data_IF_522597562424
#
_entry.id   IF_522597562424
#
_cell.length_a   1.000
_cell.length_b   1.000
_cell.length_c   1.000
_cell.angle_alpha   90.00
_cell.angle_beta   90.00
_cell.angle_gamma   90.00
#
_symmetry.space_group_name_H-M   'P 1'
#
loop_
_entity.id
_entity.type
_entity.pdbx_description
1 polymer ?
#
# COMPACT_ATOMS: atom_id res chain seq x y z
N UNK A 1 12.79 -8.17 -11.17
CA UNK A 1 11.87 -7.87 -10.55
C UNK A 1 10.71 -8.58 -9.93
N UNK A 2 9.91 -8.45 -9.12
CA UNK A 2 8.45 -9.11 -9.27
C UNK A 2 7.35 -8.34 -9.71
N UNK A 3 6.50 -9.19 -10.02
CA UNK A 3 5.35 -8.77 -11.08
C UNK A 3 4.68 -7.72 -9.32
N UNK A 4 4.71 -7.82 -8.20
CA UNK A 4 4.41 -6.94 -6.97
C UNK A 4 5.27 -5.79 -6.91
N UNK A 5 6.34 -5.95 -7.13
CA UNK A 5 7.36 -4.55 -6.66
C UNK A 5 6.64 -3.80 -8.20
N UNK A 6 6.60 -3.51 -9.54
CA UNK A 6 6.01 -3.14 -10.76
C UNK A 6 4.90 -2.78 -10.30
N UNK A 7 3.61 -3.04 -9.35
CA UNK A 7 2.82 -2.51 -9.01
C UNK A 7 2.81 -1.83 -8.18
N UNK A 8 3.74 -1.81 -7.38
CA UNK A 8 3.91 -1.08 -6.21
C UNK A 8 4.55 0.18 -6.38
N UNK A 9 5.51 0.33 -7.28
CA UNK A 9 6.22 0.96 -8.01
C UNK A 9 4.91 1.91 -8.83
N UNK A 10 4.18 1.64 -9.86
CA UNK A 10 3.28 1.91 -10.47
C UNK A 10 2.20 3.11 -9.81
N UNK A 11 1.67 2.23 -8.66
CA UNK A 11 0.63 2.75 -7.53
C UNK A 11 1.55 3.88 -7.09
N UNK A 12 2.46 3.88 -5.88
CA UNK A 12 3.39 5.19 -5.59
C UNK A 12 3.46 6.24 -6.50
N UNK A 13 3.68 5.66 -7.77
CA UNK A 13 4.05 7.21 -8.88
C UNK A 13 2.95 7.83 -9.68
N UNK A 14 1.66 6.82 -9.32
CA UNK A 14 0.10 7.52 -10.05
C UNK A 14 -0.16 8.27 -8.53
N UNK A 15 -0.04 7.84 -7.69
CA UNK A 15 -0.80 8.85 -6.31
C UNK A 15 0.14 9.90 -5.95
N UNK A 16 1.37 10.09 -6.00
CA UNK A 16 2.43 10.94 -6.37
C UNK A 16 2.14 11.79 -6.64
N UNK A 17 2.19 11.39 -8.38
CA UNK A 17 1.35 12.23 -9.22
C UNK A 17 0.49 13.09 -8.88
N UNK A 18 -1.01 12.55 -8.63
CA UNK A 18 -1.82 12.74 -7.92
C UNK A 18 -2.61 14.39 -7.06
N UNK A 19 -1.31 13.88 -5.96
CA UNK A 19 -1.19 14.36 -4.28
C UNK A 19 -0.04 15.32 -4.82
N UNK A 20 0.61 15.89 -5.69
CA UNK A 20 1.64 16.94 -5.84
C UNK A 20 2.95 16.42 -4.88
N UNK A 21 3.58 15.11 -5.36
CA UNK A 21 4.15 14.50 -4.86
C UNK A 21 4.21 13.82 -3.55
N UNK A 22 3.21 13.82 -2.58
CA UNK A 22 2.30 13.23 -1.78
C UNK A 22 2.19 11.82 -1.81
N UNK A 23 2.03 10.98 -0.76
CA UNK A 23 1.81 10.01 -1.02
C UNK A 23 0.98 9.19 0.47
N UNK A 24 -0.25 9.37 0.76
CA UNK A 24 -0.47 9.05 2.50
C UNK A 24 -0.78 7.80 2.31
N UNK A 25 -0.48 7.48 3.36
CA UNK A 25 -0.27 5.96 4.39
C UNK A 25 -2.16 5.60 4.42
N UNK A 26 -2.36 4.39 3.99
CA UNK A 26 -3.88 4.14 4.19
C UNK A 26 -3.68 3.76 5.13
N UNK A 27 -3.58 3.73 6.38
CA UNK A 27 -3.17 3.32 7.77
C UNK A 27 -4.03 4.95 8.63
N UNK A 28 -2.61 5.40 8.27
CA UNK A 28 -2.71 6.29 9.50
C UNK A 28 -2.73 7.96 8.65
N UNK A 29 -2.62 8.31 7.17
CA UNK A 29 -3.18 9.36 5.93
C UNK A 29 -1.37 9.91 6.24
N UNK A 30 -0.53 9.75 6.89
CA UNK A 30 0.80 9.94 6.60
C UNK A 30 1.62 10.08 5.36
N UNK A 31 2.39 11.03 4.79
CA UNK A 31 3.25 10.72 3.80
C UNK A 31 4.11 9.33 4.03
N UNK A 32 3.89 8.64 2.86
CA UNK A 32 4.99 7.32 2.78
C UNK A 32 5.89 7.81 1.81
N UNK A 33 7.23 7.42 2.58
CA UNK A 33 8.95 7.58 1.83
C UNK A 33 8.66 6.61 0.87
N UNK A 34 9.08 6.66 -0.33
CA UNK A 34 9.23 6.11 -1.41
C UNK A 34 10.04 4.66 -1.29
N UNK A 35 11.07 4.84 -0.20
CA UNK A 35 11.80 3.02 0.25
C UNK A 35 11.34 2.59 1.43
N UNK A 36 9.92 3.55 1.89
CA UNK A 36 9.13 2.37 3.15
C UNK A 36 8.11 2.40 2.40
N UNK A 37 7.31 2.35 1.32
CA UNK A 37 6.16 1.86 0.28
C UNK A 37 6.43 0.69 0.60
N UNK A 38 4.94 0.35 0.82
CA UNK A 38 4.49 -1.37 0.55
C UNK A 38 3.71 -1.27 0.13
N UNK A 39 3.42 -2.31 -0.46
CA UNK A 39 1.56 -2.83 -1.29
C UNK A 39 1.11 -3.30 0.06
N UNK A 40 0.09 -2.94 -0.01
CA UNK A 40 -1.38 -3.48 0.87
C UNK A 40 -2.44 -3.94 0.65
N UNK A 41 -2.86 -5.19 0.76
CA UNK A 41 -4.70 -5.27 0.42
C UNK A 41 -5.80 -4.45 1.21
N UNK A 42 -6.21 -4.12 0.83
CA UNK A 42 -7.14 -3.03 1.49
C UNK A 42 -7.99 -4.55 2.29
N UNK A 43 -8.80 -5.23 1.53
CA UNK A 43 -9.66 -6.37 1.82
C UNK A 43 -8.23 -7.39 2.32
N UNK A 44 -7.89 -8.49 2.94
CA UNK A 44 -7.04 -9.58 2.80
C UNK A 44 -7.51 -10.41 1.63
N UNK A 45 -6.46 -10.66 1.17
CA UNK A 45 -6.67 -12.20 0.73
C UNK A 45 -8.05 -13.65 1.19
N UNK A 46 -7.24 -13.56 2.62
CA UNK A 46 -7.82 -14.47 3.19
C UNK A 46 -9.36 -14.72 3.38
N UNK A 47 -9.90 -13.33 3.21
CA UNK A 47 -11.46 -12.89 3.74
C UNK A 47 -12.02 -12.15 1.93
N UNK A 48 -11.35 -12.89 1.36
CA UNK A 48 -11.81 -12.60 -0.19
C UNK A 48 -11.35 -11.47 -1.16
N UNK A 49 -9.92 -10.73 -0.69
CA UNK A 49 -9.82 -9.81 -1.35
C UNK A 49 -8.90 -10.20 -2.62
N UNK A 50 -8.97 -9.37 -3.69
CA UNK A 50 -8.36 -9.83 -4.82
C UNK A 50 -7.11 -8.58 -4.78
N UNK A 51 -5.94 -8.93 -5.75
CA UNK A 51 -5.19 -8.60 -6.04
C UNK A 51 -5.09 -7.35 -7.06
N UNK A 52 -6.32 -6.64 -7.53
CA UNK A 52 -6.29 -5.86 -8.35
C UNK A 52 -6.11 -4.59 -7.41
N UNK A 53 -6.22 -3.56 -8.40
CA UNK A 53 -5.28 -2.45 -8.24
C UNK A 53 -6.81 -1.67 -7.21
N UNK A 54 -7.70 -1.97 -7.08
CA UNK A 54 -8.63 -1.25 -6.46
C UNK A 54 -8.81 -1.55 -4.98
N UNK A 55 -8.14 -2.68 -4.85
CA UNK A 55 -8.27 -3.34 -3.43
C UNK A 55 -6.47 -3.55 -3.51
N UNK A 56 -5.94 -2.30 -3.42
CA UNK A 56 -5.15 -2.42 -3.29
C UNK A 56 -4.23 -0.71 -3.15
N UNK A 57 -3.54 -0.38 -1.94
CA UNK A 57 -3.19 1.04 -1.67
C UNK A 57 -1.45 0.82 -0.97
N UNK A 58 -1.29 2.18 -0.83
CA UNK A 58 0.62 2.37 -0.61
C UNK A 58 0.41 1.86 1.19
N UNK A 59 0.97 1.88 2.44
CA UNK A 59 1.31 2.19 3.28
C UNK A 59 2.89 2.25 3.71
N UNK A 60 3.42 2.65 5.26
CA UNK A 60 4.27 2.42 5.84
C UNK A 60 4.57 0.99 5.78
N UNK A 61 5.78 0.15 5.58
CA UNK A 61 6.62 -0.97 6.37
C UNK A 61 5.60 -1.12 7.62
N UNK A 62 5.74 -0.01 8.87
CA UNK A 62 5.81 -0.45 9.49
C UNK A 62 4.36 -0.91 10.43
N UNK A 63 3.08 0.09 9.58
CA UNK A 63 1.91 0.24 9.68
C UNK A 63 0.98 -0.97 9.11
N UNK A 64 1.67 -1.69 8.07
CA UNK A 64 1.43 -2.28 7.36
C UNK A 64 1.39 -4.01 8.31
N UNK A 65 2.48 -4.11 9.03
CA UNK A 65 2.89 -5.11 10.10
C UNK A 65 2.00 -4.82 10.98
N UNK A 66 1.71 -3.77 11.86
CA UNK A 66 0.44 -3.71 13.12
C UNK A 66 -0.72 -4.07 12.45
N UNK A 67 -0.95 -3.80 11.08
CA UNK A 67 -2.25 -4.27 10.81
C UNK A 67 -2.37 -6.06 10.71
N UNK A 68 -0.96 -6.71 10.04
CA UNK A 68 -1.45 -7.82 10.13
C UNK A 68 -1.19 -8.52 11.33
N UNK A 69 -0.94 -7.88 12.56
CA UNK A 69 -0.66 -8.78 13.75
C UNK A 69 -1.91 -8.20 14.59
N UNK A 70 -3.19 -7.81 13.70
CA UNK A 70 -4.22 -7.70 15.03
C UNK A 70 -4.89 -9.32 14.81
N UNK A 71 -5.01 -9.99 16.40
CA UNK A 71 -5.40 -11.39 16.62
C UNK A 71 -7.06 -11.06 16.07
N UNK A 72 -7.54 -12.42 15.57
CA UNK A 72 -8.92 -12.06 15.84
C UNK A 72 -9.74 -11.91 16.78
#
# INVERSE_FOLDING_TARGET
MSRLNLTREKIYKTVARQLHGQVPCWVCGQHVPHAEATLEHIQPRSEGGSSHLENLAISHGRCNQQRQVRPA
#
